data_IF_817721560938
#
_entry.id   IF_817721560938
#
_cell.length_a   1.000
_cell.length_b   1.000
_cell.length_c   1.000
_cell.angle_alpha   90.00
_cell.angle_beta   90.00
_cell.angle_gamma   90.00
#
_symmetry.space_group_name_H-M   'P 1'
#
loop_
_entity.id
_entity.type
_entity.pdbx_description
1 polymer ?
#
# COMPACT_ATOMS: atom_id res chain seq x y z
N UNK A 1 -24.31 11.17 -2.65
CA UNK A 1 -23.42 10.39 -3.72
C UNK A 1 -23.01 9.11 -3.11
N UNK A 2 -22.94 8.25 -4.18
CA UNK A 2 -22.43 6.56 -3.70
C UNK A 2 -20.55 6.55 -3.58
N UNK A 3 -20.08 6.16 -2.74
CA UNK A 3 -19.07 5.52 -2.28
C UNK A 3 -18.74 4.91 -3.12
N UNK A 4 -17.01 4.65 -3.62
CA UNK A 4 -16.35 4.21 -4.30
C UNK A 4 -15.12 3.83 -4.23
N UNK A 5 -14.71 2.39 -4.14
CA UNK A 5 -13.70 1.95 -3.40
C UNK A 5 -13.11 0.96 -4.58
N UNK A 6 -12.00 1.25 -5.13
CA UNK A 6 -11.02 0.62 -6.22
C UNK A 6 -10.29 -0.59 -5.10
N UNK A 7 -10.09 -1.23 -6.03
CA UNK A 7 -8.96 -2.12 -5.74
C UNK A 7 -8.10 -2.54 -6.86
N UNK A 8 -6.72 -2.14 -6.71
CA UNK A 8 -5.60 -2.72 -7.48
C UNK A 8 -4.95 -4.11 -6.96
N UNK A 9 -5.29 -5.45 -7.93
CA UNK A 9 -4.68 -6.81 -7.21
C UNK A 9 -3.75 -6.92 -9.00
N UNK A 10 -2.72 -8.11 -8.43
CA UNK A 10 -1.98 -8.38 -9.10
C UNK A 10 -0.48 -8.41 -8.80
N UNK A 11 0.44 -9.07 -9.54
CA UNK A 11 2.04 -9.77 -8.96
C UNK A 11 2.75 -8.13 -8.64
N UNK A 12 3.83 -8.61 -7.96
CA UNK A 12 4.83 -7.57 -7.28
C UNK A 12 5.59 -7.24 -8.81
N UNK A 13 6.16 -6.14 -8.76
CA UNK A 13 6.04 -5.37 -10.20
C UNK A 13 5.62 -5.16 -11.03
N UNK A 14 3.90 -5.41 -11.11
CA UNK A 14 2.87 -5.17 -12.34
C UNK A 14 2.43 -3.77 -12.63
N UNK A 15 3.13 -2.81 -11.56
CA UNK A 15 2.89 -1.33 -11.72
C UNK A 15 1.05 -0.91 -11.06
N UNK A 16 0.75 -2.10 -10.45
CA UNK A 16 -0.11 -1.61 -9.54
C UNK A 16 -0.59 -0.16 -8.52
N UNK A 17 0.97 0.06 -8.52
CA UNK A 17 0.99 1.82 -7.09
C UNK A 17 1.39 2.64 -8.22
N UNK A 18 1.51 2.07 -9.70
CA UNK A 18 1.77 3.87 -10.21
C UNK A 18 0.34 3.93 -10.55
N UNK A 19 -0.44 2.86 -10.95
CA UNK A 19 -1.51 2.99 -11.61
C UNK A 19 -2.18 3.50 -10.98
N UNK A 20 -2.62 3.27 -9.57
CA UNK A 20 -3.45 3.94 -8.59
C UNK A 20 -3.31 5.18 -7.97
N UNK A 21 -1.81 5.92 -8.29
CA UNK A 21 -1.35 7.14 -7.89
C UNK A 21 -2.03 7.79 -9.35
N UNK A 22 -1.67 7.70 -9.93
CA UNK A 22 -2.23 8.47 -11.45
C UNK A 22 -4.11 8.24 -11.24
N UNK A 23 -4.60 7.51 -11.04
CA UNK A 23 -6.29 7.22 -10.65
C UNK A 23 -6.55 8.15 -9.20
N UNK A 24 -5.93 8.10 -8.16
CA UNK A 24 -6.03 8.83 -7.43
C UNK A 24 -6.15 10.52 -7.58
N UNK A 25 -4.68 10.59 -7.98
CA UNK A 25 -4.76 12.43 -8.78
C UNK A 25 -5.93 12.66 -9.81
N UNK A 26 -6.20 11.88 -10.58
CA UNK A 26 -7.42 11.99 -11.63
C UNK A 26 -8.59 12.22 -11.03
N UNK A 27 -9.12 11.13 -10.33
CA UNK A 27 -10.15 11.22 -9.85
C UNK A 27 -10.62 11.83 -8.21
N UNK A 28 -9.40 12.71 -7.85
CA UNK A 28 -9.44 13.33 -6.46
C UNK A 28 -9.58 11.97 -5.32
N UNK A 29 -9.06 10.91 -5.02
CA UNK A 29 -9.71 10.11 -4.27
C UNK A 29 -8.39 10.03 -3.10
N UNK A 30 -8.26 9.74 -1.93
CA UNK A 30 -7.57 8.90 -1.45
C UNK A 30 -6.35 7.72 -2.13
N UNK A 31 -5.41 7.78 -2.14
CA UNK A 31 -4.56 6.48 -2.54
C UNK A 31 -4.41 5.64 -1.01
N UNK A 32 -4.48 4.40 -0.80
CA UNK A 32 -4.21 3.49 0.63
C UNK A 32 -3.96 2.36 0.09
N UNK A 33 -2.31 2.55 0.04
CA UNK A 33 -1.16 1.63 0.52
C UNK A 33 -0.76 0.47 1.10
N UNK A 34 -1.45 -0.78 1.28
CA UNK A 34 -0.92 -1.19 2.57
C UNK A 34 0.23 -1.95 2.80
N UNK A 35 0.76 -2.39 1.80
CA UNK A 35 2.45 -2.20 1.13
C UNK A 35 3.29 -0.86 1.88
N UNK A 36 2.50 0.09 1.74
CA UNK A 36 3.72 1.11 2.01
C UNK A 36 3.64 1.86 3.67
N UNK A 37 1.67 1.73 4.18
CA UNK A 37 1.82 1.36 5.47
C UNK A 37 2.74 0.58 6.19
N UNK A 38 2.57 -0.76 6.02
CA UNK A 38 3.48 -2.22 6.48
C UNK A 38 4.76 -1.21 6.54
N UNK A 39 5.86 -1.41 5.50
CA UNK A 39 7.03 -0.62 4.79
C UNK A 39 7.12 0.69 6.32
N UNK A 40 6.61 1.07 6.29
CA UNK A 40 6.83 2.87 7.29
C UNK A 40 6.79 2.57 8.50
N UNK A 41 6.06 1.13 9.00
CA UNK A 41 5.46 0.75 10.29
C UNK A 41 7.34 0.29 10.82
N UNK A 42 7.50 -0.40 9.53
CA UNK A 42 9.06 -2.04 9.93
C UNK A 42 9.86 -0.37 10.12
N UNK A 43 9.91 0.75 9.30
CA UNK A 43 10.82 1.57 8.99
C UNK A 43 11.12 2.19 10.74
N UNK A 44 9.86 2.57 11.45
CA UNK A 44 9.63 3.43 12.52
C UNK A 44 9.66 2.45 13.76
N UNK A 45 9.83 0.97 13.67
CA UNK A 45 10.18 -0.16 14.46
C UNK A 45 9.13 0.20 15.43
N UNK A 46 7.53 0.56 15.40
CA UNK A 46 6.32 0.54 16.14
C UNK A 46 6.34 -0.94 16.34
N UNK A 47 5.24 -0.93 17.46
CA UNK A 47 4.41 -2.20 18.43
C UNK A 47 4.58 -3.41 16.47
N UNK A 48 3.58 -2.85 15.60
CA UNK A 48 2.98 -3.24 14.33
C UNK A 48 4.46 -3.81 13.87
N UNK A 49 5.25 -2.82 13.42
CA UNK A 49 6.31 -2.76 12.33
C UNK A 49 7.62 -4.08 13.22
N UNK A 50 7.44 -3.93 14.43
CA UNK A 50 8.04 -5.51 14.95
C UNK A 50 7.67 -6.66 14.77
N UNK A 51 6.33 -6.36 14.98
CA UNK A 51 5.62 -7.52 15.07
C UNK A 51 5.66 -7.94 13.59
N UNK A 52 5.56 -6.85 11.98
CA UNK A 52 6.04 -7.75 10.96
C UNK A 52 7.00 -7.60 10.68
N UNK A 53 7.94 -7.27 11.07
CA UNK A 53 9.94 -7.86 10.67
C UNK A 53 9.82 -9.24 11.01
N UNK A 54 8.93 -10.18 12.12
CA UNK A 54 8.85 -11.40 12.12
C UNK A 54 8.13 -12.07 11.15
N UNK A 55 7.38 -11.80 10.36
CA UNK A 55 7.07 -12.49 9.05
C UNK A 55 7.86 -12.15 7.91
N UNK A 56 7.82 -13.54 7.33
CA UNK A 56 8.66 -13.46 6.17
C UNK A 56 8.21 -12.56 4.56
N UNK A 57 8.32 -11.34 5.14
CA UNK A 57 8.18 -10.14 4.19
C UNK A 57 9.48 -10.14 3.11
N UNK A 58 9.19 -10.21 2.10
CA UNK A 58 10.72 -9.63 1.36
C UNK A 58 10.41 -7.84 1.38
N UNK A 59 11.30 -7.38 1.53
CA UNK A 59 11.51 -6.14 1.44
C UNK A 59 12.90 -6.18 0.13
N UNK A 60 11.43 -5.68 -0.61
CA UNK A 60 12.28 -5.31 -2.23
C UNK A 60 11.50 -3.63 -2.29
#
# INVERSE_FOLDING_TARGET
>A
MKKRMLIFFGAPGVGKGTQAAIISSKLNIPHISTGDILRDAICKENTLGLEAKSLPIKAN
#
